data_IF_397540537686
#
_entry.id   IF_397540537686
#
_cell.length_a   1.000
_cell.length_b   1.000
_cell.length_c   1.000
_cell.angle_alpha   90.00
_cell.angle_beta   90.00
_cell.angle_gamma   90.00
#
_symmetry.space_group_name_H-M   'P 1'
#
loop_
_entity.id
_entity.type
_entity.pdbx_description
1 polymer ?
#
# COMPACT_ATOMS: atom_id res chain seq x y z
N UNK A 1 -27.65 18.78 36.18
CA UNK A 1 -28.53 18.70 34.54
C UNK A 1 -27.41 17.35 34.39
N UNK A 2 -27.28 16.12 34.00
CA UNK A 2 -26.98 15.08 33.12
C UNK A 2 -27.59 14.74 32.13
N UNK A 3 -27.61 14.55 30.94
CA UNK A 3 -28.33 14.04 29.84
C UNK A 3 -27.58 13.58 28.37
N UNK A 4 -26.88 12.21 28.62
CA UNK A 4 -27.55 11.50 27.88
C UNK A 4 -26.63 12.00 25.77
N UNK A 5 -25.38 11.27 26.16
CA UNK A 5 -24.67 10.81 24.99
C UNK A 5 -24.12 9.46 24.90
N UNK A 6 -25.35 8.45 24.72
CA UNK A 6 -25.31 7.40 24.12
C UNK A 6 -26.34 6.91 22.96
N UNK A 7 -26.19 6.17 21.77
CA UNK A 7 -27.09 5.77 20.74
C UNK A 7 -26.80 6.45 19.56
N UNK A 8 -25.75 6.58 18.83
CA UNK A 8 -25.48 6.39 17.43
C UNK A 8 -24.46 5.08 17.03
N UNK A 9 -24.25 4.12 17.35
CA UNK A 9 -23.58 2.90 16.49
C UNK A 9 -24.36 1.82 17.26
N UNK A 10 -24.44 1.52 15.88
CA UNK A 10 -25.02 -0.05 15.66
C UNK A 10 -26.33 -0.48 15.19
N UNK A 11 -27.15 -0.82 14.23
CA UNK A 11 -27.45 -2.11 14.17
C UNK A 11 -27.29 -2.90 12.51
N UNK A 12 -26.41 -3.03 11.59
CA UNK A 12 -26.45 -3.10 10.35
C UNK A 12 -25.50 -4.47 10.34
N UNK A 13 -24.64 -4.76 11.73
CA UNK A 13 -23.26 -5.41 11.63
C UNK A 13 -23.34 -7.23 11.96
N UNK A 14 -24.67 -7.74 12.32
CA UNK A 14 -25.04 -8.84 13.59
C UNK A 14 -25.69 -10.22 12.45
N UNK A 15 -26.04 -10.18 10.78
CA UNK A 15 -26.24 -10.99 10.62
C UNK A 15 -24.80 -11.38 9.58
N UNK A 16 -24.17 -10.83 9.09
CA UNK A 16 -23.18 -10.76 8.59
C UNK A 16 -21.46 -11.66 9.00
N UNK A 17 -21.62 -11.40 10.02
CA UNK A 17 -20.51 -11.88 11.32
C UNK A 17 -20.99 -13.35 11.79
N UNK A 18 -22.44 -13.48 12.10
CA UNK A 18 -23.13 -15.09 12.45
C UNK A 18 -22.37 -15.74 11.51
N UNK A 19 -22.57 -15.72 10.22
CA UNK A 19 -22.46 -16.64 9.07
C UNK A 19 -21.11 -16.96 8.55
N UNK A 20 -19.86 -16.11 9.05
CA UNK A 20 -18.65 -16.08 8.78
C UNK A 20 -18.21 -17.67 9.38
N UNK A 21 -18.87 -17.33 11.12
CA UNK A 21 -17.74 -18.07 12.26
C UNK A 21 -17.98 -19.70 11.87
N UNK A 22 -18.78 -19.91 10.64
CA UNK A 22 -18.96 -21.46 10.99
C UNK A 22 -18.40 -22.29 10.04
N UNK A 23 -17.50 -21.85 9.68
CA UNK A 23 -16.57 -22.34 8.80
C UNK A 23 -14.88 -22.25 8.95
N UNK A 24 -14.31 -23.75 10.17
CA UNK A 24 -13.30 -23.22 10.92
C UNK A 24 -12.04 -22.56 10.39
N UNK A 25 -11.56 -21.56 10.26
CA UNK A 25 -10.26 -20.79 9.95
C UNK A 25 -10.78 -19.32 10.37
N UNK A 26 -9.74 -18.55 10.51
CA UNK A 26 -9.94 -16.91 10.74
C UNK A 26 -9.82 -16.91 9.12
N UNK A 27 -10.27 -15.92 8.34
CA UNK A 27 -10.36 -16.08 7.30
C UNK A 27 -9.43 -14.14 7.31
N UNK A 28 -8.75 -14.19 6.22
CA UNK A 28 -7.79 -12.73 6.43
C UNK A 28 -8.36 -11.57 6.36
N UNK A 29 -8.16 -10.64 6.91
CA UNK A 29 -8.58 -9.30 7.66
C UNK A 29 -8.62 -8.34 6.35
N UNK A 30 -7.10 -8.42 5.54
CA UNK A 30 -6.93 -8.07 4.38
C UNK A 30 -8.27 -8.23 3.31
N UNK A 31 -8.15 -9.13 3.42
CA UNK A 31 -9.87 -9.98 2.11
C UNK A 31 -10.64 -8.82 2.92
N UNK A 32 -10.71 -9.27 4.55
CA UNK A 32 -12.17 -8.58 4.40
C UNK A 32 -12.02 -6.81 4.38
N UNK A 33 -11.04 -6.23 4.56
CA UNK A 33 -10.96 -4.42 4.19
C UNK A 33 -11.19 -4.23 2.48
N UNK A 34 -10.37 -5.32 2.07
CA UNK A 34 -10.72 -5.39 0.66
C UNK A 34 -11.94 -5.49 -0.02
N UNK A 35 -13.00 -6.44 0.80
CA UNK A 35 -14.32 -6.58 0.14
C UNK A 35 -15.10 -5.48 0.73
N UNK A 36 -15.05 -5.14 1.91
CA UNK A 36 -15.42 -4.02 2.55
C UNK A 36 -15.32 -2.58 1.81
N UNK A 37 -14.55 -2.10 1.29
CA UNK A 37 -14.04 -1.37 0.33
C UNK A 37 -14.30 -1.22 -0.87
N UNK A 38 -14.47 -2.36 -1.83
CA UNK A 38 -14.71 -2.57 -2.98
C UNK A 38 -16.25 -2.27 -3.20
N UNK A 39 -16.87 -3.09 -1.89
CA UNK A 39 -18.68 -2.97 -1.70
C UNK A 39 -18.95 -1.23 -1.51
N UNK A 40 -18.42 -0.77 -0.62
CA UNK A 40 -18.65 0.55 -0.59
C UNK A 40 -18.41 1.36 -1.31
N UNK A 41 -17.50 1.06 -2.08
CA UNK A 41 -17.31 1.83 -3.70
C UNK A 41 -18.64 1.68 -4.72
N UNK A 42 -18.50 0.64 -4.80
CA UNK A 42 -19.73 0.42 -5.72
C UNK A 42 -20.96 0.90 -5.54
N UNK A 43 -21.38 0.94 -4.48
CA UNK A 43 -22.86 0.96 -3.51
C UNK A 43 -22.77 2.63 -3.44
N UNK A 44 -22.23 2.93 -3.09
CA UNK A 44 -21.92 4.39 -1.94
C UNK A 44 -20.91 5.64 -3.12
N UNK A 45 -20.30 5.19 -4.43
CA UNK A 45 -18.99 5.85 -4.92
C UNK A 45 -19.88 6.49 -6.01
N UNK A 46 -19.28 7.47 -6.59
CA UNK A 46 -19.60 8.77 -7.76
C UNK A 46 -18.99 8.25 -9.35
N UNK A 47 -20.11 8.09 -10.13
CA UNK A 47 -19.69 7.46 -11.22
C UNK A 47 -18.88 9.15 -11.90
N UNK A 48 -17.70 8.23 -12.51
CA UNK A 48 -17.68 9.33 -13.89
C UNK A 48 -17.96 9.78 -15.40
N UNK A 49 -18.72 8.60 -15.73
CA UNK A 49 -19.06 8.63 -16.79
C UNK A 49 -20.05 10.05 -17.50
N UNK A 50 -19.49 10.36 -18.59
CA UNK A 50 -20.03 11.50 -18.82
C UNK A 50 -18.87 12.72 -18.94
N UNK A 51 -18.31 12.67 -17.96
CA UNK A 51 -17.24 13.36 -17.37
C UNK A 51 -16.11 13.39 -18.64
N UNK A 52 -14.96 14.39 -18.67
CA UNK A 52 -13.87 14.34 -19.19
C UNK A 52 -13.25 14.29 -18.25
N UNK A 53 -12.44 12.71 -18.68
CA UNK A 53 -11.41 11.68 -18.13
C UNK A 53 -10.29 11.71 -19.31
N UNK A 54 -8.83 11.77 -18.06
CA UNK A 54 -7.92 11.66 -18.53
C UNK A 54 -7.32 10.14 -19.43
N UNK A 55 -7.43 8.96 -18.45
CA UNK A 55 -7.05 7.69 -18.96
C UNK A 55 -8.17 6.90 -19.71
N UNK A 56 -8.04 6.51 -20.65
CA UNK A 56 -8.31 5.96 -21.70
C UNK A 56 -7.82 4.18 -21.69
N UNK A 57 -8.50 3.43 -22.50
CA UNK A 57 -8.88 2.02 -22.45
C UNK A 57 -7.69 2.14 -23.77
N UNK A 58 -7.31 1.36 -24.27
CA UNK A 58 -6.52 0.85 -25.37
C UNK A 58 -6.72 0.92 -27.07
N UNK A 59 -8.41 1.28 -26.71
CA UNK A 59 -9.09 1.11 -27.92
C UNK A 59 -9.12 2.53 -28.19
N UNK A 60 -8.38 3.35 -27.07
CA UNK A 60 -9.09 4.67 -27.29
C UNK A 60 -10.25 5.41 -26.75
N UNK A 61 -11.20 4.66 -26.27
CA UNK A 61 -12.59 4.88 -25.48
C UNK A 61 -12.26 5.41 -23.78
N UNK A 62 -12.78 6.49 -23.60
CA UNK A 62 -12.73 6.65 -21.87
C UNK A 62 -12.85 5.54 -20.77
N UNK A 63 -11.53 5.80 -20.15
CA UNK A 63 -11.56 4.80 -19.20
C UNK A 63 -12.53 5.40 -17.75
N UNK A 64 -14.05 5.28 -17.68
CA UNK A 64 -14.97 5.41 -16.24
C UNK A 64 -14.63 5.00 -15.51
N UNK A 65 -14.58 5.47 -14.21
CA UNK A 65 -14.77 4.77 -13.11
C UNK A 65 -15.96 5.00 -12.11
N UNK A 66 -15.99 3.96 -11.45
CA UNK A 66 -16.94 4.86 -9.53
C UNK A 66 -15.87 4.46 -8.57
N UNK A 67 -15.74 5.85 -8.41
CA UNK A 67 -14.98 6.15 -7.45
C UNK A 67 -15.12 6.80 -5.56
N UNK A 68 -14.93 6.76 -4.89
CA UNK A 68 -14.73 7.43 -3.86
C UNK A 68 -14.00 8.12 -3.00
N UNK A 69 -14.25 9.25 -1.97
CA UNK A 69 -13.71 10.16 -1.44
C UNK A 69 -13.04 9.53 -0.20
N UNK A 70 -11.94 9.94 0.38
CA UNK A 70 -11.40 9.77 1.51
C UNK A 70 -11.33 8.08 2.22
N UNK A 71 -10.87 7.37 1.36
CA UNK A 71 -10.99 5.94 2.29
C UNK A 71 -9.93 5.59 3.05
N UNK A 72 -10.06 4.94 4.12
CA UNK A 72 -9.28 4.66 4.94
C UNK A 72 -8.99 3.13 5.57
N UNK A 73 -7.92 2.16 4.77
CA UNK A 73 -8.27 0.92 5.41
C UNK A 73 -7.14 0.68 6.78
N UNK A 74 -7.11 -0.03 7.32
CA UNK A 74 -6.21 -0.34 8.74
C UNK A 74 -5.50 -1.78 8.79
N UNK A 75 -4.60 -1.99 8.43
CA UNK A 75 -3.66 -3.29 8.67
C UNK A 75 -2.68 -3.42 9.62
N UNK A 76 -2.97 -4.01 10.78
CA UNK A 76 -2.40 -4.55 11.81
C UNK A 76 -1.54 -5.82 11.57
N UNK A 77 -0.09 -4.78 11.43
CA UNK A 77 0.63 -5.99 10.74
C UNK A 77 1.40 -6.83 12.16
N UNK A 78 1.40 -6.56 13.39
CA UNK A 78 1.20 -7.76 14.26
C UNK A 78 0.80 -8.41 14.05
N UNK A 79 -0.72 -8.54 13.36
CA UNK A 79 -1.80 -9.64 13.68
C UNK A 79 -1.44 -10.69 12.34
N UNK A 80 -1.75 -9.79 11.18
CA UNK A 80 -1.68 -10.31 10.10
C UNK A 80 -0.61 -9.75 8.73
N UNK A 81 0.15 -10.26 7.97
CA UNK A 81 0.53 -10.00 6.99
C UNK A 81 -0.54 -9.69 5.89
N UNK A 82 -1.00 -8.37 4.96
CA UNK A 82 -1.93 -7.93 4.90
C UNK A 82 -2.10 -7.98 3.03
N UNK A 83 -1.80 -9.18 2.70
CA UNK A 83 -2.02 -9.95 1.51
C UNK A 83 -2.98 -10.87 1.16
N UNK A 84 -3.70 -10.28 -0.17
CA UNK A 84 -5.23 -10.78 -0.39
C UNK A 84 -5.06 -12.54 -0.92
N UNK A 85 -6.11 -13.42 -0.38
CA UNK A 85 -6.01 -14.74 -0.80
C UNK A 85 -7.40 -14.88 -1.72
N UNK A 86 -7.75 -13.83 -1.92
CA UNK A 86 -8.74 -13.68 -3.26
C UNK A 86 -8.30 -14.13 -4.76
N UNK A 87 -7.27 -13.63 -4.39
CA UNK A 87 -6.54 -14.08 -5.59
C UNK A 87 -4.97 -13.49 -5.30
N UNK A 88 -4.08 -14.51 -6.06
CA UNK A 88 -2.77 -14.49 -5.72
C UNK A 88 -1.83 -12.92 -5.81
N UNK A 89 -1.13 -12.67 -5.27
CA UNK A 89 -0.33 -11.10 -4.97
C UNK A 89 0.91 -11.47 -5.69
N UNK A 90 2.05 -11.13 -6.17
CA UNK A 90 3.35 -11.60 -6.63
C UNK A 90 4.44 -10.94 -5.24
N UNK A 91 4.27 -11.20 -4.20
CA UNK A 91 5.17 -10.35 -3.35
C UNK A 91 6.77 -10.81 -3.66
N UNK A 92 6.86 -11.33 -4.32
CA UNK A 92 8.49 -10.80 -4.93
C UNK A 92 8.67 -9.52 -5.61
N UNK A 93 7.75 -9.51 -6.58
CA UNK A 93 7.60 -8.60 -7.42
C UNK A 93 7.52 -7.03 -7.25
N UNK A 94 6.36 -7.03 -6.28
CA UNK A 94 5.75 -5.98 -5.11
C UNK A 94 6.89 -5.62 -4.42
N UNK A 95 7.91 -6.84 -3.50
CA UNK A 95 9.05 -6.38 -2.81
C UNK A 95 10.27 -5.88 -3.57
N UNK A 96 10.54 -6.20 -4.98
CA UNK A 96 11.57 -5.40 -6.30
C UNK A 96 11.41 -4.23 -6.17
N UNK A 97 10.30 -3.80 -6.60
CA UNK A 97 9.54 -2.51 -6.96
C UNK A 97 9.85 -1.80 -5.63
N UNK A 98 9.46 -2.28 -4.59
CA UNK A 98 9.42 -1.45 -3.50
C UNK A 98 10.97 -0.90 -3.06
N UNK A 99 11.64 -1.98 -2.82
CA UNK A 99 13.68 -1.63 -2.83
C UNK A 99 14.17 -0.80 -4.18
N UNK A 100 13.93 -1.12 -5.03
CA UNK A 100 13.70 -0.13 -6.35
C UNK A 100 13.94 1.17 -5.99
N UNK A 101 12.47 1.74 -5.41
CA UNK A 101 12.28 3.02 -4.90
C UNK A 101 12.77 3.25 -3.79
N UNK A 102 12.76 2.74 -2.70
CA UNK A 102 13.19 2.83 -1.34
C UNK A 102 14.35 2.48 -1.20
N UNK A 103 15.39 1.55 -1.76
CA UNK A 103 16.63 1.42 -1.37
C UNK A 103 17.86 1.65 -2.65
N UNK A 104 17.44 1.45 -3.73
CA UNK A 104 18.37 1.80 -4.79
C UNK A 104 17.66 3.55 -4.88
N UNK A 105 16.25 3.72 -4.75
CA UNK A 105 16.41 5.09 -5.23
C UNK A 105 16.57 5.84 -6.21
N UNK A 106 16.18 4.40 -7.15
CA UNK A 106 16.05 4.58 -9.22
C UNK A 106 15.13 5.02 -9.56
N UNK A 107 15.29 5.93 -10.90
CA UNK A 107 13.72 6.13 -11.71
C UNK A 107 14.40 5.44 -13.18
N UNK A 108 15.05 4.18 -13.00
CA UNK A 108 15.44 4.01 -14.37
C UNK A 108 14.96 2.45 -14.35
N UNK A 109 14.12 1.77 -15.60
CA UNK A 109 13.72 0.13 -14.99
C UNK A 109 14.33 -1.13 -15.74
N UNK A 110 15.64 -0.53 -15.88
CA UNK A 110 16.50 -1.77 -16.12
C UNK A 110 17.16 -1.94 -14.84
N UNK A 111 17.02 -1.58 -13.73
CA UNK A 111 16.81 -1.70 -12.38
C UNK A 111 16.04 -2.25 -11.91
N UNK A 112 14.89 -2.55 -12.29
CA UNK A 112 13.72 -3.53 -11.77
C UNK A 112 13.51 -4.79 -12.56
N UNK A 113 13.40 -6.06 -11.91
CA UNK A 113 13.51 -7.23 -13.00
C UNK A 113 11.94 -7.42 -13.30
N UNK A 114 10.70 -6.72 -13.08
CA UNK A 114 9.94 -6.82 -13.70
C UNK A 114 9.40 -5.76 -14.90
N UNK A 115 8.25 -5.93 -15.58
CA UNK A 115 8.18 -5.16 -16.86
C UNK A 115 7.03 -3.75 -16.33
N UNK A 116 6.43 -3.70 -14.92
CA UNK A 116 5.06 -3.62 -14.77
C UNK A 116 5.39 -1.68 -14.75
N UNK A 117 6.60 -1.33 -15.25
CA UNK A 117 6.57 0.38 -15.78
C UNK A 117 7.15 0.54 -17.21
N UNK A 118 7.23 -0.18 -17.58
CA UNK A 118 7.39 -0.26 -19.28
C UNK A 118 6.52 0.87 -19.97
N UNK A 119 5.77 1.21 -20.15
CA UNK A 119 4.13 2.18 -19.72
C UNK A 119 4.81 3.55 -19.81
N UNK A 120 5.47 3.70 -18.44
CA UNK A 120 6.08 5.03 -18.11
C UNK A 120 7.52 5.29 -18.46
N UNK A 121 8.31 4.22 -18.82
CA UNK A 121 9.54 4.93 -19.43
C UNK A 121 9.98 5.42 -20.67
N UNK A 122 10.68 6.37 -20.72
CA UNK A 122 11.23 6.81 -22.14
C UNK A 122 12.18 6.09 -22.84
N UNK A 123 12.58 6.14 -23.91
CA UNK A 123 13.74 5.13 -24.60
C UNK A 123 15.21 4.78 -23.87
N UNK A 124 15.65 5.69 -22.81
CA UNK A 124 16.91 5.48 -21.85
C UNK A 124 16.07 4.95 -20.74
N UNK A 125 14.99 3.99 -20.36
CA UNK A 125 14.24 3.57 -19.39
C UNK A 125 14.01 4.27 -18.23
N UNK A 126 14.41 5.64 -18.89
CA UNK A 126 14.02 6.64 -17.45
C UNK A 126 12.16 6.80 -17.45
N UNK A 127 11.72 6.90 -16.11
CA UNK A 127 10.44 7.76 -15.53
C UNK A 127 10.76 8.99 -15.12
N UNK A 128 11.32 9.22 -15.07
CA UNK A 128 12.04 11.25 -15.08
C UNK A 128 12.54 11.09 -13.72
N UNK A 129 12.04 12.34 -12.80
CA UNK A 129 12.03 12.69 -11.95
C UNK A 129 10.85 12.20 -10.94
N UNK A 130 10.85 11.03 -10.78
CA UNK A 130 9.18 10.63 -9.74
C UNK A 130 10.17 9.31 -8.75
N UNK A 131 9.05 9.56 -8.15
CA UNK A 131 9.65 7.86 -6.97
C UNK A 131 11.00 7.69 -6.82
N UNK A 132 11.55 7.09 -6.88
CA UNK A 132 13.01 6.51 -6.32
C UNK A 132 14.07 7.87 -6.64
N UNK A 133 13.76 8.27 -7.57
CA UNK A 133 14.23 10.06 -7.71
C UNK A 133 14.85 11.12 -6.46
N UNK A 134 13.06 11.01 -6.22
CA UNK A 134 12.87 12.24 -5.34
C UNK A 134 13.37 11.57 -3.93
N UNK A 135 13.38 10.42 -3.08
CA UNK A 135 13.68 9.76 -2.45
C UNK A 135 15.04 9.93 -2.06
N UNK A 136 16.00 10.03 -3.27
CA UNK A 136 17.25 9.67 -3.27
C UNK A 136 18.00 11.17 -3.53
N UNK A 137 17.09 12.64 -3.43
CA UNK A 137 17.70 13.52 -3.20
C UNK A 137 18.13 14.19 -2.03
N UNK A 138 19.76 14.89 -2.04
CA UNK A 138 19.86 14.67 -0.41
C UNK A 138 19.98 16.45 -0.07
N UNK A 139 19.55 16.70 0.74
CA UNK A 139 18.89 17.48 1.35
C UNK A 139 19.62 18.15 2.79
N UNK A 140 20.23 19.51 3.33
CA UNK A 140 21.14 19.66 4.22
C UNK A 140 19.88 19.80 5.41
N UNK A 141 20.47 19.15 6.62
CA UNK A 141 19.80 19.04 7.36
C UNK A 141 20.83 19.56 8.77
N UNK A 142 20.53 19.80 9.80
CA UNK A 142 21.34 19.67 10.89
C UNK A 142 22.60 19.02 11.19
N UNK A 143 22.10 17.92 11.11
CA UNK A 143 23.07 16.58 11.23
C UNK A 143 24.32 16.28 10.08
N UNK A 144 23.61 17.04 8.95
CA UNK A 144 24.50 16.55 7.98
C UNK A 144 23.57 16.38 6.17
N UNK A 145 23.87 16.13 5.31
CA UNK A 145 23.50 16.00 4.22
C UNK A 145 23.30 14.69 4.12
N UNK A 146 21.94 14.27 4.06
CA UNK A 146 21.18 12.88 3.82
C UNK A 146 19.82 12.85 2.58
N UNK A 147 19.74 11.99 2.51
CA UNK A 147 18.36 11.48 1.61
C UNK A 147 17.05 11.63 2.26
N UNK A 148 16.01 11.43 1.81
CA UNK A 148 14.54 11.46 3.08
C UNK A 148 14.58 9.56 3.28
N UNK A 149 15.35 8.71 2.82
CA UNK A 149 15.06 7.13 2.82
C UNK A 149 16.45 7.45 4.33
N UNK A 150 17.43 7.76 4.42
CA UNK A 150 18.62 7.75 4.88
C UNK A 150 17.88 8.67 6.30
N UNK A 151 17.45 9.88 6.11
CA UNK A 151 16.76 10.92 7.40
C UNK A 151 15.79 10.21 8.21
N UNK A 152 14.80 9.23 7.40
CA UNK A 152 13.84 8.62 8.40
C UNK A 152 14.57 7.38 9.17
N UNK A 153 15.36 6.67 8.76
CA UNK A 153 16.11 6.03 8.97
C UNK A 153 16.63 6.42 10.44
N UNK A 154 17.60 7.41 10.60
CA UNK A 154 18.00 8.56 11.20
C UNK A 154 17.17 9.24 12.27
N UNK A 155 16.69 9.38 12.04
CA UNK A 155 15.07 9.69 13.08
C UNK A 155 14.70 8.95 14.18
N UNK A 156 14.14 7.43 13.07
CA UNK A 156 13.87 6.26 14.01
C UNK A 156 14.84 5.97 15.16
N UNK A 157 16.38 5.80 14.67
CA UNK A 157 17.25 5.55 15.96
C UNK A 157 17.29 6.22 16.91
N UNK A 158 17.70 7.74 16.64
CA UNK A 158 18.02 8.36 17.23
C UNK A 158 16.78 9.42 18.04
N UNK A 159 15.68 9.68 17.30
CA UNK A 159 15.18 10.51 18.01
C UNK A 159 13.19 9.82 17.77
N UNK A 160 12.99 8.79 17.91
CA UNK A 160 12.04 7.94 17.63
C UNK A 160 10.36 8.23 17.78
N UNK A 161 10.46 9.49 19.04
CA UNK A 161 9.34 9.99 19.26
C UNK A 161 8.77 11.04 18.91
N UNK A 162 9.70 11.34 17.80
CA UNK A 162 9.24 12.85 17.01
C UNK A 162 8.63 12.66 16.01
N UNK A 163 7.79 13.40 15.85
CA UNK A 163 6.25 13.75 14.88
C UNK A 163 6.82 14.33 13.51
N UNK A 164 7.93 14.53 13.06
CA UNK A 164 8.44 14.83 11.93
C UNK A 164 9.49 13.81 10.71
N UNK A 165 8.92 12.90 11.01
CA UNK A 165 9.71 11.45 10.51
C UNK A 165 8.77 10.90 9.29
N UNK A 166 8.66 11.65 8.36
CA UNK A 166 8.27 11.61 7.19
C UNK A 166 8.77 11.82 5.81
N UNK A 167 8.23 10.98 4.63
CA UNK A 167 8.78 11.21 3.21
C UNK A 167 7.43 11.99 2.15
N UNK A 168 7.62 12.86 1.31
CA UNK A 168 7.27 13.16 0.36
C UNK A 168 8.07 13.06 -0.61
N UNK A 169 7.35 12.44 -1.94
CA UNK A 169 7.75 12.32 -3.20
C UNK A 169 6.94 13.45 -4.55
N UNK A 170 5.74 14.12 -3.88
CA UNK A 170 4.97 14.81 -4.64
C UNK A 170 5.91 16.11 -4.64
N UNK A 171 6.82 16.44 -5.58
CA UNK A 171 7.40 17.65 -5.91
C UNK A 171 7.21 18.65 -6.52
N UNK A 172 5.92 19.71 -6.92
CA UNK A 172 5.99 20.72 -7.46
C UNK A 172 7.00 20.73 -8.45
N UNK A 173 8.41 21.38 -7.89
CA UNK A 173 9.05 21.56 -9.28
C UNK A 173 9.31 20.61 -9.87
N UNK A 174 8.85 19.77 -9.91
CA UNK A 174 9.89 18.59 -10.66
C UNK A 174 8.42 17.86 -11.12
N UNK A 175 7.17 18.00 -11.07
CA UNK A 175 6.10 17.25 -11.73
C UNK A 175 6.30 17.18 -13.47
N UNK A 176 6.80 18.27 -13.92
CA UNK A 176 7.27 18.52 -15.46
C UNK A 176 8.38 17.66 -16.15
N UNK A 177 8.98 17.25 -15.05
CA UNK A 177 9.91 16.50 -15.67
C UNK A 177 9.36 14.49 -15.29
N UNK A 178 8.35 14.29 -14.51
CA UNK A 178 8.03 13.24 -14.26
C UNK A 178 7.11 12.54 -14.90
N UNK A 179 7.40 11.06 -15.78
CA UNK A 179 6.68 10.77 -16.72
C UNK A 179 5.24 10.53 -15.73
N UNK A 180 4.99 9.76 -14.86
CA UNK A 180 4.20 9.76 -14.09
C UNK A 180 4.56 10.35 -12.42
N UNK A 181 3.47 11.18 -12.16
CA UNK A 181 2.66 11.76 -11.02
C UNK A 181 2.81 10.90 -9.80
N UNK A 182 3.92 10.66 -8.56
CA UNK A 182 3.47 9.66 -7.78
C UNK A 182 1.69 9.42 -7.19
N UNK A 183 1.43 8.72 -7.01
CA UNK A 183 0.11 7.91 -6.64
C UNK A 183 0.42 7.71 -5.01
N UNK A 184 1.31 7.06 -4.17
CA UNK A 184 1.99 6.87 -3.40
C UNK A 184 3.22 8.05 -3.23
N UNK A 185 2.12 8.83 -2.68
CA UNK A 185 3.30 9.92 -2.42
C UNK A 185 3.98 10.80 -1.29
N UNK A 186 3.35 10.02 0.10
CA UNK A 186 4.02 10.21 1.20
C UNK A 186 4.35 9.05 1.96
N UNK A 187 4.78 8.96 3.15
CA UNK A 187 4.68 7.71 4.00
C UNK A 187 5.03 8.88 5.54
N UNK A 188 4.29 8.47 6.68
CA UNK A 188 4.57 9.33 7.94
C UNK A 188 4.86 8.06 8.66
N UNK A 189 5.85 8.39 9.62
CA UNK A 189 6.15 7.11 10.57
C UNK A 189 5.95 7.59 12.02
N UNK A 190 5.50 6.81 12.88
CA UNK A 190 5.31 7.56 14.26
C UNK A 190 5.42 6.10 15.18
N UNK A 191 6.30 6.28 16.13
CA UNK A 191 6.62 5.32 17.22
C UNK A 191 5.83 5.41 18.45
N UNK A 192 4.64 3.99 19.01
CA UNK A 192 4.11 4.07 20.17
C UNK A 192 5.05 3.60 21.47
N UNK A 193 5.16 3.47 22.45
CA UNK A 193 5.25 2.25 23.63
C UNK A 193 4.13 1.58 24.15
N UNK A 194 3.88 0.40 24.09
CA UNK A 194 2.75 -0.57 24.79
C UNK A 194 3.37 -0.44 26.32
N UNK A 195 2.24 -0.11 27.51
CA UNK A 195 2.74 -0.07 28.78
C UNK A 195 3.09 -1.59 29.09
N UNK A 196 4.28 -1.82 29.46
CA UNK A 196 5.19 -2.96 30.06
C UNK A 196 5.92 -3.42 29.02
N UNK A 197 5.94 -2.81 27.59
CA UNK A 197 6.51 -3.36 26.71
C UNK A 197 8.21 -2.74 26.51
N UNK A 198 9.04 -3.16 26.48
CA UNK A 198 10.69 -3.16 26.40
C UNK A 198 10.92 -2.44 25.06
N UNK A 199 10.59 -3.13 24.26
CA UNK A 199 10.69 -2.49 22.23
C UNK A 199 9.28 -1.52 22.27
N UNK A 200 9.74 -0.58 21.44
CA UNK A 200 8.90 0.19 20.74
C UNK A 200 8.15 -0.57 19.90
N UNK A 201 6.94 0.07 19.14
CA UNK A 201 6.16 -0.47 17.75
C UNK A 201 6.19 0.83 17.11
N UNK A 202 6.21 0.18 15.81
CA UNK A 202 6.72 1.12 14.40
C UNK A 202 5.58 1.07 13.81
N UNK A 203 4.47 2.63 13.97
CA UNK A 203 3.38 2.75 13.12
C UNK A 203 3.75 3.32 11.68
N UNK A 204 2.66 3.13 10.25
CA UNK A 204 3.47 3.93 9.33
C UNK A 204 1.62 4.36 8.60
N UNK A 205 2.12 5.89 8.15
CA UNK A 205 0.77 5.98 7.59
C UNK A 205 1.07 6.00 6.09
N UNK A 206 0.48 5.61 4.71
CA UNK A 206 0.84 6.00 3.39
C UNK A 206 -0.30 6.52 3.05
N UNK A 207 -0.18 7.90 2.50
CA UNK A 207 -0.98 8.74 1.85
C UNK A 207 -0.99 8.63 0.42
N UNK A 208 -2.01 8.04 -0.28
CA UNK A 208 -1.64 7.98 -1.72
C UNK A 208 -3.46 9.23 -2.35
N UNK A 209 -2.90 9.87 -3.31
CA UNK A 209 -3.62 10.71 -3.90
C UNK A 209 -4.99 9.73 -5.23
N UNK A 210 -4.06 8.45 -5.30
CA UNK A 210 -4.97 7.85 -6.46
C UNK A 210 -5.12 6.16 -6.32
N UNK A 211 -5.95 5.60 -6.46
CA UNK A 211 -5.86 4.21 -6.65
C UNK A 211 -6.65 3.41 -7.23
N UNK A 212 -6.30 2.55 -8.25
CA UNK A 212 -6.54 1.71 -8.90
C UNK A 212 -6.56 0.18 -7.90
N UNK A 213 -7.96 -0.03 -7.88
CA UNK A 213 -8.48 -0.51 -6.22
C UNK A 213 -8.44 -2.31 -7.08
N UNK A 214 -8.48 -2.53 -8.25
CA UNK A 214 -8.41 -3.64 -8.61
C UNK A 214 -6.88 -4.06 -8.88
N UNK A 215 -6.67 -3.45 -9.79
CA UNK A 215 -5.15 -3.40 -10.51
C UNK A 215 -3.50 -3.55 -8.91
N UNK A 216 -4.14 -2.06 -8.91
CA UNK A 216 -2.75 -1.70 -7.57
C UNK A 216 -2.83 -1.74 -6.26
N UNK A 217 -4.29 -1.73 -5.24
CA UNK A 217 -4.35 -1.55 -4.22
C UNK A 217 -3.60 -2.73 -3.03
N UNK A 218 -3.74 -3.93 -3.62
CA UNK A 218 -2.99 -4.72 -2.91
C UNK A 218 -1.76 -5.02 -3.08
N UNK A 219 -1.36 -4.56 -4.43
CA UNK A 219 0.32 -4.17 -4.60
C UNK A 219 0.57 -3.53 -3.52
N UNK A 220 0.24 -2.24 -3.95
CA UNK A 220 0.86 -1.30 -2.78
C UNK A 220 0.67 -1.77 -1.46
N UNK A 221 -0.10 -1.86 -0.74
CA UNK A 221 -0.11 -2.44 0.59
C UNK A 221 0.27 -3.48 0.94
N UNK A 222 0.94 -4.49 0.32
CA UNK A 222 2.07 -5.42 -0.04
C UNK A 222 3.01 -4.85 0.28
N UNK A 223 3.75 -3.68 -0.73
CA UNK A 223 4.87 -2.95 -0.75
C UNK A 223 5.61 -2.26 0.75
N UNK A 224 4.70 -1.71 0.94
CA UNK A 224 4.13 -0.79 2.10
C UNK A 224 4.37 -1.39 3.30
N UNK A 225 3.68 -2.89 3.75
CA UNK A 225 3.49 -3.95 4.57
C UNK A 225 5.48 -4.01 5.00
N UNK A 226 5.95 -4.53 4.14
CA UNK A 226 7.21 -4.99 3.77
C UNK A 226 7.94 -4.11 3.99
N UNK A 227 7.84 -3.07 3.71
CA UNK A 227 8.95 -1.46 4.17
C UNK A 227 8.49 -1.32 5.53
N UNK A 228 7.56 -1.39 6.33
CA UNK A 228 7.18 -1.05 8.04
C UNK A 228 7.73 -2.23 8.52
N UNK A 229 8.16 -3.75 8.16
CA UNK A 229 9.21 -4.83 9.12
C UNK A 229 9.81 -4.29 8.53
N UNK A 230 10.75 -4.47 7.62
CA UNK A 230 12.15 -3.89 6.81
C UNK A 230 12.34 -3.00 7.85
N UNK A 231 12.31 -1.51 7.66
CA UNK A 231 12.42 -0.51 8.98
C UNK A 231 12.21 -1.27 10.00
N UNK A 232 11.46 -1.43 11.01
CA UNK A 232 11.06 -2.07 12.37
C UNK A 232 12.51 -2.89 12.74
N UNK A 233 12.55 -3.79 11.84
CA UNK A 233 13.57 -4.55 12.17
C UNK A 233 15.17 -3.89 12.22
N UNK A 234 15.45 -3.39 11.32
CA UNK A 234 16.82 -2.60 11.40
C UNK A 234 16.99 -1.06 12.16
N UNK A 235 15.76 -1.30 13.09
CA UNK A 235 15.46 0.19 14.01
C UNK A 235 15.29 -0.53 15.18
N UNK A 236 15.54 -2.02 15.60
CA UNK A 236 15.02 -3.05 16.65
C UNK A 236 13.74 -2.41 17.13
N UNK A 237 12.33 -2.42 16.40
CA UNK A 237 11.18 -1.81 16.74
C UNK A 237 10.27 -3.11 16.81
N UNK A 238 9.25 -3.18 16.96
CA UNK A 238 7.95 -4.62 16.88
C UNK A 238 7.42 -3.42 15.56
N UNK A 239 6.87 -4.75 15.05
CA UNK A 239 5.75 -3.86 14.14
C UNK A 239 4.57 -3.56 14.21
N UNK A 240 3.60 -2.65 13.90
CA UNK A 240 2.31 -1.93 14.82
C UNK A 240 1.44 -2.01 13.50
N UNK A 241 0.68 -0.90 13.41
CA UNK A 241 -0.29 -0.72 12.10
C UNK A 241 0.54 0.21 10.70
N UNK A 242 -0.05 -0.02 9.78
CA UNK A 242 -0.28 0.37 8.53
C UNK A 242 -1.37 1.06 8.57
N UNK A 243 -1.56 2.55 8.14
CA UNK A 243 -2.86 2.72 8.03
C UNK A 243 -3.03 3.37 6.42
N UNK A 244 -3.99 3.02 5.85
CA UNK A 244 -4.12 3.18 3.97
C UNK A 244 -5.08 4.53 3.57
N UNK A 245 -4.21 5.96 3.41
CA UNK A 245 -5.36 6.70 3.24
C UNK A 245 -5.02 7.07 1.71
N UNK A 246 -6.43 7.28 1.36
CA UNK A 246 -6.94 7.36 -0.15
C UNK A 246 -7.78 8.23 -0.78
N UNK A 247 -6.96 9.49 -1.39
CA UNK A 247 -7.88 10.23 -1.49
C UNK A 247 -8.84 9.90 -2.69
N UNK A 248 -8.66 9.72 -4.08
CA UNK A 248 -9.71 8.75 -4.67
C UNK A 248 -9.52 7.29 -5.47
N UNK A 249 -10.11 6.44 -4.55
CA UNK A 249 -10.37 5.38 -4.45
C UNK A 249 -11.15 5.01 -5.55
N UNK A 250 -10.95 4.04 -6.97
CA UNK A 250 -11.56 4.16 -7.98
C UNK A 250 -11.80 2.91 -8.57
N UNK A 251 -12.62 1.87 -9.11
CA UNK A 251 -13.01 1.08 -9.83
C UNK A 251 -13.26 1.16 -10.66
N UNK A 252 -13.01 0.96 -12.23
CA UNK A 252 -12.95 1.37 -13.82
C UNK A 252 -13.65 0.45 -13.93
N UNK A 253 -14.50 1.02 -15.08
CA UNK A 253 -16.04 0.51 -15.53
C UNK A 253 -15.82 -0.75 -16.20
N UNK A 254 -14.59 -1.43 -16.42
CA UNK A 254 -14.27 -2.38 -17.35
C UNK A 254 -13.61 -3.27 -16.12
N UNK A 255 -13.70 -2.84 -14.83
CA UNK A 255 -12.75 -3.97 -13.76
C UNK A 255 -14.39 -4.35 -13.05
N UNK A 256 -15.38 -3.26 -12.99
CA UNK A 256 -16.29 -3.31 -12.14
C UNK A 256 -16.95 -4.94 -11.92
N UNK A 257 -17.01 -6.12 -13.49
CA UNK A 257 -17.40 -7.36 -13.65
C UNK A 257 -16.60 -8.15 -12.83
N UNK A 258 -15.08 -7.63 -13.01
CA UNK A 258 -14.07 -8.52 -12.30
C UNK A 258 -14.53 -8.34 -10.67
N UNK A 259 -14.24 -6.95 -10.21
CA UNK A 259 -14.42 -6.38 -8.75
C UNK A 259 -15.75 -7.80 -7.94
N UNK A 260 -16.73 -7.26 -8.81
CA UNK A 260 -18.36 -8.06 -7.90
C UNK A 260 -17.90 -9.66 -8.39
N UNK A 261 -17.28 -10.56 -9.08
CA UNK A 261 -16.86 -11.83 -8.97
C UNK A 261 -15.97 -12.25 -7.68
N UNK A 262 -14.44 -11.39 -7.52
CA UNK A 262 -14.04 -11.41 -6.91
C UNK A 262 -14.20 -11.20 -5.30
N UNK A 263 -15.02 -9.99 -5.26
CA UNK A 263 -15.72 -10.15 -3.61
C UNK A 263 -16.60 -10.60 -3.25
N UNK A 264 -17.37 -12.21 -3.79
CA UNK A 264 -17.90 -13.06 -3.67
C UNK A 264 -17.11 -14.57 -3.29
N UNK A 265 -16.06 -13.81 -3.64
CA UNK A 265 -14.80 -15.43 -3.34
C UNK A 265 -14.62 -15.53 -1.71
N UNK A 266 -14.69 -16.45 -1.27
CA UNK A 266 -14.41 -17.05 -0.01
C UNK A 266 -13.10 -16.61 0.18
N UNK A 267 -12.73 -15.78 1.24
CA UNK A 267 -11.28 -15.69 1.80
C UNK A 267 -10.72 -16.87 2.29
N UNK A 268 -9.33 -17.44 1.96
CA UNK A 268 -8.27 -18.51 3.07
C UNK A 268 -7.92 -17.50 3.70
N UNK A 269 -7.27 -18.62 5.16
CA UNK A 269 -7.08 -17.87 6.18
C UNK A 269 -5.06 -17.04 5.81
N UNK A 270 -4.85 -15.71 6.43
CA UNK A 270 -4.00 -14.96 6.05
C UNK A 270 -2.33 -15.84 6.12
N UNK A 271 -1.47 -15.46 5.07
CA UNK A 271 -0.51 -16.42 5.17
C UNK A 271 0.46 -15.68 6.40
N UNK A 272 1.64 -17.21 7.19
CA UNK A 272 2.58 -16.62 7.72
C UNK A 272 3.66 -16.04 7.03
N UNK A 273 3.95 -14.30 7.41
CA UNK A 273 4.76 -13.48 6.68
C UNK A 273 6.24 -14.45 7.24
N UNK A 274 7.27 -14.27 6.62
CA UNK A 274 8.88 -14.03 7.36
C UNK A 274 9.54 -13.07 6.51
N UNK A 275 10.66 -12.40 7.37
CA UNK A 275 11.31 -11.69 6.92
C UNK A 275 12.63 -11.95 7.44
N UNK A 276 14.00 -12.25 6.93
CA UNK A 276 15.23 -12.80 7.07
C UNK A 276 15.67 -12.32 8.37
N UNK A 277 15.61 -12.62 9.27
CA UNK A 277 16.07 -11.77 10.90
C UNK A 277 17.67 -11.69 10.84
N UNK A 278 18.68 -12.30 9.99
CA UNK A 278 20.02 -11.83 9.75
C UNK A 278 20.09 -10.76 9.35
N UNK A 279 18.99 -9.66 8.67
CA UNK A 279 19.95 -8.68 7.30
C UNK A 279 19.60 -7.67 8.76
N UNK A 280 20.31 -6.65 8.73
CA UNK A 280 20.59 -5.99 10.30
C UNK A 280 20.78 -4.15 9.13
N UNK A 281 20.92 -3.92 8.29
CA UNK A 281 20.78 -3.09 7.42
C UNK A 281 20.12 -2.57 6.11
N UNK A 282 18.76 -1.49 6.21
CA UNK A 282 18.33 -2.04 5.24
C UNK A 282 18.66 -1.64 3.73
N UNK A 283 19.90 -1.28 3.61
CA UNK A 283 20.79 -1.42 2.30
C UNK A 283 20.78 -3.03 1.95
N UNK A 284 21.23 -4.08 2.79
CA UNK A 284 21.38 -5.23 2.77
C UNK A 284 19.90 -6.21 1.94
N UNK A 285 18.99 -5.74 2.28
CA UNK A 285 17.89 -6.68 1.90
C UNK A 285 18.17 -6.89 0.37
N UNK A 286 16.89 -7.98 -0.06
CA UNK A 286 16.85 -7.98 -1.11
C UNK A 286 15.72 -8.79 -1.41
N UNK A 287 14.92 -9.05 -2.49
CA UNK A 287 13.74 -9.65 -2.82
C UNK A 287 13.62 -10.94 -2.70
N UNK A 288 14.80 -11.62 -2.00
CA UNK A 288 14.99 -12.98 -1.30
C UNK A 288 14.88 -13.28 0.21
N UNK A 289 14.54 -11.88 0.75
CA UNK A 289 14.21 -11.93 2.55
C UNK A 289 13.18 -11.63 2.96
N UNK A 290 12.36 -11.88 1.64
CA UNK A 290 10.33 -12.08 1.99
C UNK A 290 10.17 -13.36 1.69
N UNK A 291 9.36 -13.68 1.85
CA UNK A 291 8.27 -14.72 2.03
C UNK A 291 7.14 -14.92 2.92
N UNK A 292 5.98 -15.50 1.94
CA UNK A 292 4.82 -16.37 2.90
C UNK A 292 4.88 -17.33 3.01
N UNK A 293 4.76 -18.25 3.83
CA UNK A 293 4.56 -19.44 4.10
C UNK A 293 2.74 -19.89 4.15
N UNK A 294 2.31 -21.04 3.58
CA UNK A 294 1.09 -21.27 3.92
C UNK A 294 0.10 -20.93 3.00
N UNK A 295 0.66 -19.69 2.00
CA UNK A 295 -0.05 -18.85 1.13
C UNK A 295 -0.88 -19.78 0.28
N UNK A 296 -2.42 -19.92 0.28
CA UNK A 296 -3.02 -20.64 -0.33
C UNK A 296 -4.03 -19.10 -0.93
N UNK A 297 -4.33 -19.35 -2.70
CA UNK A 297 -5.47 -18.40 -3.31
C UNK A 297 -6.25 -18.77 -4.35
N UNK A 298 -7.28 -18.04 -4.24
CA UNK A 298 -8.25 -18.28 -5.25
C UNK A 298 -7.72 -18.44 -6.73
N UNK A 299 -8.27 -18.68 -7.89
CA UNK A 299 -8.28 -18.14 -9.05
C UNK A 299 -7.36 -17.13 -9.31
N UNK A 300 -6.34 -17.20 -10.00
CA UNK A 300 -5.87 -15.81 -10.75
C UNK A 300 -6.55 -15.41 -12.00
N UNK A 301 -7.32 -13.98 -11.42
CA UNK A 301 -7.65 -13.38 -12.52
C UNK A 301 -6.43 -12.74 -13.63
N UNK A 302 -6.70 -12.84 -15.25
CA UNK A 302 -5.33 -13.48 -15.57
C UNK A 302 -5.90 -11.75 -16.89
N UNK A 303 -5.52 -11.21 -17.85
CA UNK A 303 -5.47 -10.10 -18.71
C UNK A 303 -6.71 -8.93 -18.33
N UNK A 304 -6.16 -8.63 -16.72
CA UNK A 304 -6.99 -7.29 -16.03
C UNK A 304 -6.57 -6.31 -17.35
N UNK A 305 -7.93 -5.65 -17.70
CA UNK A 305 -7.21 -4.59 -19.02
C UNK A 305 -6.94 -3.31 -18.19
N UNK A 306 -5.67 -2.57 -18.48
CA UNK A 306 -5.08 -1.36 -18.04
C UNK A 306 -5.61 0.03 -18.81
N UNK A 307 -6.24 1.12 -18.22
CA UNK A 307 -6.29 2.24 -18.60
C UNK A 307 -4.73 3.44 -18.22
N UNK A 308 -4.97 3.96 -19.19
CA UNK A 308 -3.37 4.95 -19.47
C UNK A 308 -3.97 5.99 -19.43
#
# INVERSE_FOLDING_TARGET
MKARAKEWLMPFFSGFWGRLRRRGGNMSLADITFINMCKDILENGTSTEGEKVRPKWPDGTPAYTIKKFGVVNRYDLSKEFPILTLRRTALKSATDEMLWIWQKKSNNIHDLHSHIWDEWADEDGSIGKAYGYQLGVKHQYKEGMMDQVDRVLYDLKHNPFSRRILTNIYVHQDLHEMNLYPCAYSMTFNVTQKKGERRLTLNAILNQRSQDVLAANNWNVVQYAVLVHMIAQVCDMNVGELVHVIADAHIYDRHIPIIKELIERTPYPAPKFWLNPEVKDFYQFTRNDVRVDDYVTGEQIRDIPIAI
#
